data_IF_975444068022
#
_entry.id   IF_975444068022
#
_cell.length_a   1.000
_cell.length_b   1.000
_cell.length_c   1.000
_cell.angle_alpha   90.00
_cell.angle_beta   90.00
_cell.angle_gamma   90.00
#
_symmetry.space_group_name_H-M   'P 1'
#
loop_
_entity.id
_entity.type
_entity.pdbx_description
1 polymer ?
#
# COMPACT_ATOMS: atom_id res chain seq x y z
N UNK A 1 -3.25 -4.25 -1.22
CA UNK A 1 -2.34 -2.88 -0.55
C UNK A 1 -1.30 -3.85 0.43
N UNK A 2 -0.09 -3.11 0.44
CA UNK A 2 0.64 -3.61 0.87
C UNK A 2 1.80 -2.67 2.14
N UNK A 3 1.82 -3.09 3.25
CA UNK A 3 2.28 -2.38 4.17
C UNK A 3 3.97 -2.80 4.60
N UNK A 4 4.71 -1.58 3.96
CA UNK A 4 6.31 -1.89 4.10
C UNK A 4 6.77 -1.45 5.23
N UNK A 5 7.50 -1.91 5.73
CA UNK A 5 8.58 -0.88 6.59
C UNK A 5 9.50 -0.12 6.05
N UNK A 6 10.16 1.18 5.92
CA UNK A 6 11.04 2.08 5.27
C UNK A 6 12.29 1.48 5.53
N UNK A 7 12.77 0.73 6.16
CA UNK A 7 14.25 0.14 7.00
C UNK A 7 14.44 -1.00 6.02
N UNK A 8 14.59 -1.33 4.52
CA UNK A 8 15.26 -1.78 4.11
C UNK A 8 16.68 -1.24 3.52
N UNK A 9 17.75 -1.20 3.49
CA UNK A 9 19.00 -0.38 2.45
C UNK A 9 18.70 -0.44 1.53
N UNK A 10 18.01 -1.39 1.17
CA UNK A 10 18.13 -1.92 -0.43
C UNK A 10 17.14 -0.90 -1.18
N UNK A 11 16.41 -0.07 -0.56
CA UNK A 11 14.93 0.25 -1.33
C UNK A 11 13.74 -0.77 -1.79
N UNK A 12 13.85 -2.13 -1.35
CA UNK A 12 12.93 -2.85 -1.40
C UNK A 12 11.37 -2.32 -1.52
N UNK A 13 10.96 -1.19 -0.90
CA UNK A 13 9.10 -0.88 -1.10
C UNK A 13 9.45 0.33 -2.04
N UNK A 14 10.55 0.70 -3.25
CA UNK A 14 10.41 1.45 -4.00
C UNK A 14 10.26 0.11 -5.01
N UNK A 15 11.15 -0.52 -5.23
CA UNK A 15 10.74 -1.94 -6.10
C UNK A 15 9.20 -2.45 -6.15
N UNK A 16 8.72 -2.60 -5.08
CA UNK A 16 7.25 -3.04 -4.83
C UNK A 16 6.86 -1.57 -5.86
N UNK A 17 6.90 -0.71 -5.07
CA UNK A 17 6.30 0.72 -5.85
C UNK A 17 6.17 0.24 -8.16
N UNK A 18 7.42 0.12 -7.80
CA UNK A 18 8.43 -0.11 -9.39
C UNK A 18 7.48 -0.84 -10.36
N UNK A 19 7.54 -2.38 -9.62
CA UNK A 19 6.85 -3.50 -10.15
C UNK A 19 5.47 -3.20 -10.01
N UNK A 20 4.36 -2.97 -8.80
CA UNK A 20 3.21 -2.49 -9.15
C UNK A 20 3.07 -1.69 -10.70
N UNK A 21 3.71 -0.35 -10.56
CA UNK A 21 3.57 0.63 -11.70
C UNK A 21 4.14 -0.19 -13.29
N UNK A 22 4.75 -1.20 -13.35
CA UNK A 22 5.89 -1.56 -14.59
C UNK A 22 4.25 -2.60 -14.86
N UNK A 23 4.06 -3.48 -14.42
CA UNK A 23 2.86 -4.57 -14.48
C UNK A 23 1.57 -3.88 -14.40
N UNK A 24 1.34 -2.88 -14.24
CA UNK A 24 -0.04 -2.63 -14.09
C UNK A 24 -1.00 -3.30 -12.55
N UNK A 25 0.31 -3.37 -11.73
CA UNK A 25 -0.69 -4.41 -10.47
C UNK A 25 -1.44 -3.46 -9.22
N UNK A 26 -3.19 -3.87 -8.66
CA UNK A 26 -3.63 -2.59 -8.84
C UNK A 26 -3.41 -2.96 -7.13
N UNK A 27 -2.30 -2.63 -6.27
CA UNK A 27 -1.88 -2.73 -5.49
C UNK A 27 -1.07 -1.43 -5.16
N UNK A 28 -1.81 -0.51 -3.54
CA UNK A 28 -1.08 0.33 -3.64
C UNK A 28 0.39 -0.26 -2.41
N UNK A 29 1.31 0.76 -2.52
CA UNK A 29 2.40 0.81 -1.32
C UNK A 29 1.94 1.99 0.14
N UNK A 30 2.13 1.36 1.20
CA UNK A 30 1.26 2.51 2.32
C UNK A 30 3.12 1.82 3.08
N UNK A 31 3.45 2.75 3.81
CA UNK A 31 4.83 3.05 4.56
C UNK A 31 4.59 2.86 5.74
N UNK A 32 5.50 1.87 7.00
CA UNK A 32 4.98 2.22 8.08
C UNK A 32 6.39 3.07 8.51
N UNK A 33 6.46 4.20 8.70
CA UNK A 33 7.86 4.73 9.43
C UNK A 33 7.36 5.49 10.99
N UNK A 34 8.49 5.01 11.58
CA UNK A 34 8.80 5.36 12.84
C UNK A 34 9.53 7.13 13.29
N UNK A 35 9.98 7.47 12.32
CA UNK A 35 11.04 8.76 12.23
C UNK A 35 11.32 9.06 10.80
N UNK A 36 10.09 9.29 10.30
CA UNK A 36 10.54 9.64 8.94
C UNK A 36 10.58 11.61 9.44
N UNK A 37 11.75 12.22 9.15
CA UNK A 37 10.95 13.80 8.78
C UNK A 37 10.13 14.11 7.93
N UNK A 38 9.71 15.34 7.71
CA UNK A 38 9.16 15.79 6.56
C UNK A 38 9.53 15.67 5.30
N UNK A 39 10.85 15.71 5.14
CA UNK A 39 11.80 15.52 3.79
C UNK A 39 11.70 14.22 3.03
N UNK A 40 11.98 13.24 4.42
CA UNK A 40 11.45 12.24 3.69
C UNK A 40 10.47 11.48 3.63
N UNK A 41 9.13 11.65 4.22
CA UNK A 41 7.83 11.63 3.99
C UNK A 41 7.60 12.11 2.58
N UNK A 42 8.29 13.53 2.26
CA UNK A 42 7.77 14.18 0.80
C UNK A 42 8.42 13.04 -0.27
N UNK A 43 9.74 12.78 0.08
CA UNK A 43 10.63 11.83 -0.71
C UNK A 43 10.11 10.53 -1.23
N UNK A 44 9.20 10.05 -0.40
CA UNK A 44 8.80 9.02 0.21
C UNK A 44 7.50 9.02 -1.06
N UNK A 45 6.83 9.90 -0.46
CA UNK A 45 5.20 10.07 -1.91
C UNK A 45 5.72 10.30 -3.65
N UNK A 46 6.82 11.25 -3.45
CA UNK A 46 7.29 11.31 -5.04
C UNK A 46 8.06 9.85 -5.58
N UNK A 47 8.91 9.19 -4.85
CA UNK A 47 8.81 8.26 -5.05
C UNK A 47 7.63 6.63 -5.56
N UNK A 48 6.44 6.80 -4.92
CA UNK A 48 4.95 6.25 -5.42
C UNK A 48 5.01 5.78 -3.83
N UNK A 49 5.26 6.12 -2.83
CA UNK A 49 4.40 5.53 -1.71
C UNK A 49 3.22 6.11 -1.87
N UNK A 50 2.30 5.39 -1.80
CA UNK A 50 0.68 6.00 -1.45
C UNK A 50 0.28 6.81 -0.14
N UNK A 51 1.08 7.04 0.89
CA UNK A 51 0.91 7.22 2.23
C UNK A 51 2.02 6.80 3.18
N UNK A 52 2.48 7.64 3.82
CA UNK A 52 3.20 7.00 5.02
C UNK A 52 2.58 7.20 6.58
N UNK A 53 2.49 6.03 6.84
CA UNK A 53 2.24 5.78 8.35
C UNK A 53 3.47 6.10 9.12
N UNK A 54 3.03 7.16 9.86
CA UNK A 54 3.88 7.74 11.53
C UNK A 54 3.42 6.35 12.47
N UNK A 55 4.41 5.45 12.97
CA UNK A 55 4.27 4.52 13.83
C UNK A 55 3.73 5.14 15.34
N UNK A 56 4.16 6.38 15.55
CA UNK A 56 3.78 7.03 16.60
C UNK A 56 2.10 7.47 16.41
N UNK A 57 2.13 7.64 15.29
CA UNK A 57 0.56 8.11 15.01
C UNK A 57 -0.65 7.32 16.06
N UNK A 58 -1.52 7.93 16.51
CA UNK A 58 -2.91 7.26 17.16
C UNK A 58 -3.26 6.41 15.62
N UNK A 59 -4.14 4.92 16.32
CA UNK A 59 -4.82 4.42 15.90
C UNK A 59 -5.93 4.77 14.84
N UNK A 60 -6.53 5.88 14.93
CA UNK A 60 -7.41 6.31 14.38
C UNK A 60 -7.01 6.64 12.88
N UNK A 61 -5.65 7.26 12.65
CA UNK A 61 -5.11 7.55 11.18
C UNK A 61 -4.34 6.60 10.50
N UNK A 62 -4.04 5.77 11.07
CA UNK A 62 -3.61 4.13 10.55
C UNK A 62 -5.12 3.69 9.54
N UNK A 63 -6.01 3.81 10.57
CA UNK A 63 -7.08 3.08 10.04
C UNK A 63 -7.55 3.64 8.91
N UNK A 64 -7.41 5.01 8.73
CA UNK A 64 -7.91 6.20 7.62
C UNK A 64 -6.95 5.96 6.56
N UNK A 65 -5.66 5.55 6.57
CA UNK A 65 -4.82 5.27 5.39
C UNK A 65 -4.83 4.38 4.74
N UNK A 66 -4.77 3.15 5.84
CA UNK A 66 -5.45 1.72 5.31
C UNK A 66 -6.67 1.65 4.54
N UNK A 67 -7.69 2.37 4.89
CA UNK A 67 -9.01 2.36 4.03
C UNK A 67 -9.24 3.30 2.81
N UNK A 68 -8.17 4.15 2.62
CA UNK A 68 -7.82 4.90 1.40
C UNK A 68 -6.90 3.78 0.50
N UNK A 69 -6.01 3.28 1.22
CA UNK A 69 -5.19 2.53 0.03
C UNK A 69 -6.08 1.01 -0.08
N UNK A 70 -6.70 0.79 0.56
CA UNK A 70 -7.56 -0.33 0.31
C UNK A 70 -8.72 0.10 -0.88
N UNK A 71 -9.62 1.27 -0.68
CA UNK A 71 -10.12 1.57 -1.84
C UNK A 71 -9.36 2.58 -3.05
N UNK A 72 -8.53 2.78 -3.34
CA UNK A 72 -7.83 3.06 -4.29
C UNK A 72 -7.25 1.79 -4.89
N UNK A 73 -6.54 0.73 -4.12
CA UNK A 73 -6.88 -0.43 -4.74
C UNK A 73 -7.91 -1.03 -5.57
N UNK A 74 -8.81 -1.44 -4.70
CA UNK A 74 -10.12 -1.77 -5.60
C UNK A 74 -10.35 -1.39 -7.06
N UNK A 75 -10.30 0.31 -6.75
CA UNK A 75 -10.58 0.45 -8.16
C UNK A 75 -9.42 0.35 -9.04
N UNK A 76 -8.00 0.04 -8.83
CA UNK A 76 -7.14 -0.11 -9.86
C UNK A 76 -7.77 -1.95 -10.10
N UNK A 77 -8.67 -2.73 -9.71
CA UNK A 77 -9.00 -3.99 -9.81
C UNK A 77 -8.46 -4.75 -8.97
N UNK A 78 -7.59 -4.37 -7.77
CA UNK A 78 -7.55 -5.59 -6.85
C UNK A 78 -8.18 -5.92 -5.85
N UNK A 79 -9.69 -5.99 -6.32
CA UNK A 79 -10.68 -6.21 -6.10
C UNK A 79 -10.71 -8.05 -5.50
N UNK A 80 -11.54 -8.47 -4.76
CA UNK A 80 -11.89 -9.94 -5.09
C UNK A 80 -12.51 -10.25 -6.40
N UNK A 81 -11.99 -10.90 -6.59
CA UNK A 81 -12.67 -11.57 -8.31
C UNK A 81 -14.36 -12.12 -7.83
N UNK A 82 -15.44 -11.15 -8.44
CA UNK A 82 -16.68 -11.63 -7.66
C UNK A 82 -16.78 -13.50 -8.22
N UNK A 83 -16.07 -13.94 -9.35
CA UNK A 83 -16.40 -15.27 -9.69
C UNK A 83 -15.94 -16.06 -8.67
N UNK A 84 -14.66 -15.96 -8.16
CA UNK A 84 -13.99 -17.00 -6.54
C UNK A 84 -14.90 -16.85 -5.34
N UNK A 85 -16.61 -16.04 -4.94
CA UNK A 85 -17.08 -15.92 -4.12
C UNK A 85 -18.49 -17.10 -4.45
N UNK A 86 -18.80 -17.62 -5.66
CA UNK A 86 -19.66 -18.25 -6.14
C UNK A 86 -19.57 -19.92 -5.37
N UNK A 87 -19.92 -20.35 -4.23
CA UNK A 87 -19.61 -21.94 -3.64
C UNK A 87 -20.10 -22.55 -5.38
N UNK A 88 -18.64 -22.76 -5.89
CA UNK A 88 -18.93 -24.72 -6.60
C UNK A 88 -19.97 -25.41 -6.04
N UNK A 89 -21.48 -25.53 -6.21
CA UNK A 89 -21.93 -26.76 -5.96
C UNK A 89 -21.47 -27.62 -7.31
N UNK A 90 -20.92 -28.74 -5.77
CA UNK A 90 -20.81 -29.60 -6.59
C UNK A 90 -21.96 -30.58 -6.89
N UNK A 91 -21.55 -31.11 -8.03
CA UNK A 91 -22.90 -31.94 -8.69
C UNK A 91 -22.90 -33.67 -8.03
#
# INVERSE_FOLDING_TARGET
MVVSTPLLRDGSWRRLTDIANQYDLGFEVVLWARNFDLAEWVEALKDGAFDVLDALCAPPKAVEATRRALWAAYLKGAGPDPRVTSPQKAA
#
